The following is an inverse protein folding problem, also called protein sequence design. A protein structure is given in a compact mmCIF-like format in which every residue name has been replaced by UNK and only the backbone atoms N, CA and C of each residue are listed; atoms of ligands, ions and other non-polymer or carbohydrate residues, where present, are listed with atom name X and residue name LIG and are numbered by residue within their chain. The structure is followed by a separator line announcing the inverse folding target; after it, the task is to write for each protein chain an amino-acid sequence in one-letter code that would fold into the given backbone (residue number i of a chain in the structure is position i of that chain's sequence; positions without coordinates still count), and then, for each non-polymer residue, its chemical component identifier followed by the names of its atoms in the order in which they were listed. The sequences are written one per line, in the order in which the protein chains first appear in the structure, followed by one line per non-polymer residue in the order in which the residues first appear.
data_IF_464750848823
#
_entry.id   IF_464750848823
#
_cell.length_a   1.000
_cell.length_b   1.000
_cell.length_c   1.000
_cell.angle_alpha   90.00
_cell.angle_beta   90.00
_cell.angle_gamma   90.00
#
_symmetry.space_group_name_H-M   'P 1'
#
loop_
_entity.id
_entity.type
_entity.pdbx_description
1 polymer ?
#
# COMPACT_ATOMS: atom_id res chain seq x y z
N UNK A 1 -10.09 -4.00 -14.62
CA UNK A 1 -10.46 -3.07 -15.58
C UNK A 1 -10.46 -2.66 -16.68
N UNK A 2 -9.95 -3.20 -17.64
CA UNK A 2 -10.38 -2.78 -19.43
C UNK A 2 -11.31 -3.46 -19.34
N UNK A 3 -12.33 -4.17 -18.64
CA UNK A 3 -13.72 -4.66 -19.55
C UNK A 3 -14.81 -3.67 -19.39
N UNK A 4 -14.98 -3.01 -17.87
CA UNK A 4 -15.05 -2.11 -17.54
C UNK A 4 -15.33 -0.86 -18.36
N UNK A 5 -13.94 -0.23 -18.54
CA UNK A 5 -13.58 1.06 -19.73
C UNK A 5 -14.57 0.69 -20.47
N UNK A 6 -14.05 -0.49 -21.45
CA UNK A 6 -14.67 -1.08 -22.76
C UNK A 6 -16.06 -1.28 -23.05
N UNK A 7 -17.02 -0.87 -22.08
CA UNK A 7 -18.17 -0.74 -21.53
C UNK A 7 -18.83 0.11 -21.29
N UNK A 8 -17.66 1.19 -20.50
CA UNK A 8 -18.53 2.61 -19.99
C UNK A 8 -18.29 3.85 -21.59
N UNK A 9 -17.17 3.42 -21.80
CA UNK A 9 -16.48 4.67 -22.89
C UNK A 9 -16.92 4.39 -24.11
N UNK A 10 -17.16 5.28 -25.42
CA UNK A 10 -17.48 4.75 -26.65
C UNK A 10 -15.84 4.57 -27.58
N UNK A 11 -14.74 5.54 -26.64
CA UNK A 11 -13.69 4.96 -27.03
C UNK A 11 -12.29 5.00 -25.83
N UNK A 12 -12.47 3.66 -25.15
CA UNK A 12 -11.59 3.50 -24.09
C UNK A 12 -9.93 3.96 -24.29
N UNK A 13 -9.16 4.86 -25.14
CA UNK A 13 -8.44 5.70 -25.48
C UNK A 13 -8.50 6.73 -24.77
N UNK A 14 -9.39 6.99 -24.38
CA UNK A 14 -9.69 8.32 -23.82
C UNK A 14 -9.19 8.67 -22.52
N UNK A 15 -9.57 7.13 -21.53
CA UNK A 15 -9.22 7.01 -20.39
C UNK A 15 -7.95 6.86 -20.34
N UNK A 16 -7.44 5.86 -21.00
CA UNK A 16 -5.93 5.37 -20.91
C UNK A 16 -4.99 6.51 -21.14
N UNK A 17 -5.35 7.69 -22.28
CA UNK A 17 -4.52 8.66 -22.13
C UNK A 17 -4.69 9.13 -21.40
N UNK A 18 -5.94 9.50 -20.72
CA UNK A 18 -5.47 10.92 -19.51
C UNK A 18 -5.14 9.55 -18.16
N UNK A 19 -5.20 8.80 -17.65
CA UNK A 19 -4.39 7.90 -16.66
C UNK A 19 -2.81 8.41 -16.87
N UNK A 20 -2.26 8.45 -17.55
CA UNK A 20 -0.67 8.53 -18.27
C UNK A 20 -0.27 9.68 -18.29
N UNK A 21 -1.19 11.16 -18.11
CA UNK A 21 -1.45 12.35 -18.13
C UNK A 21 -1.87 13.00 -17.11
N UNK A 22 -2.60 12.79 -16.10
CA UNK A 22 -2.86 13.24 -15.02
C UNK A 22 -2.20 13.04 -13.45
N UNK A 23 -1.92 14.53 -12.97
CA UNK A 23 -0.14 14.51 -12.22
C UNK A 23 -0.12 13.62 -11.06
N UNK A 24 -1.43 13.96 -10.53
CA UNK A 24 -2.16 12.99 -9.13
C UNK A 24 -2.09 11.86 -9.25
N UNK A 25 -2.55 11.15 -10.38
CA UNK A 25 -1.97 9.54 -10.83
C UNK A 25 -0.58 9.03 -10.74
N UNK A 26 -0.33 9.85 -11.69
CA UNK A 26 1.42 9.71 -11.61
C UNK A 26 2.25 9.80 -10.53
N UNK A 27 1.60 10.90 -9.58
CA UNK A 27 2.37 11.34 -8.32
C UNK A 27 2.32 9.67 -7.14
N UNK A 28 0.96 9.34 -6.90
CA UNK A 28 0.78 8.20 -6.37
C UNK A 28 1.66 6.92 -6.58
N UNK A 29 1.94 6.98 -8.00
CA UNK A 29 2.48 5.44 -8.65
C UNK A 29 4.18 5.62 -8.78
N UNK A 30 4.40 6.91 -8.54
CA UNK A 30 5.85 6.88 -7.85
C UNK A 30 6.14 6.73 -6.87
N UNK A 31 5.40 7.22 -5.66
CA UNK A 31 5.63 6.80 -4.42
C UNK A 31 5.56 5.70 -4.07
N UNK A 32 4.43 4.69 -4.70
CA UNK A 32 4.38 3.13 -4.74
C UNK A 32 5.54 2.71 -4.75
N UNK A 33 6.27 2.83 -6.52
CA UNK A 33 7.27 2.30 -7.04
C UNK A 33 8.85 2.10 -6.35
N UNK A 34 9.04 3.67 -5.80
CA UNK A 34 10.59 3.90 -5.25
C UNK A 34 11.13 3.12 -4.38
N UNK A 35 10.07 2.16 -3.65
CA UNK A 35 10.96 1.28 -2.13
C UNK A 35 10.95 -0.07 -3.16
N UNK A 36 10.54 -0.64 -3.86
CA UNK A 36 10.41 -1.33 -4.75
C UNK A 36 11.80 -1.48 -5.52
N UNK A 37 11.98 -0.69 -6.43
CA UNK A 37 12.78 -0.03 -7.47
C UNK A 37 14.54 0.27 -6.50
N UNK A 38 14.56 0.28 -5.60
CA UNK A 38 15.24 0.65 -4.65
C UNK A 38 15.74 -0.83 -4.56
N UNK A 39 14.95 -1.46 -3.92
CA UNK A 39 15.03 -2.78 -3.31
C UNK A 39 15.85 -3.59 -4.67
N UNK A 40 14.96 -3.67 -5.58
CA UNK A 40 15.22 -4.59 -7.41
C UNK A 40 16.90 -3.89 -7.69
N UNK A 41 17.17 -2.37 -7.89
CA UNK A 41 18.53 -1.99 -7.88
C UNK A 41 19.42 -2.90 -7.85
N UNK A 42 18.98 -2.55 -6.10
CA UNK A 42 20.44 -3.35 -4.91
C UNK A 42 20.46 -4.46 -4.99
N UNK A 43 20.01 -5.39 -5.44
CA UNK A 43 19.42 -6.59 -5.11
C UNK A 43 20.10 -7.34 -6.63
N UNK A 44 19.99 -6.74 -7.37
CA UNK A 44 20.55 -6.84 -9.13
C UNK A 44 22.38 -6.49 -8.94
N UNK A 45 22.76 -5.19 -8.16
CA UNK A 45 24.16 -4.80 -8.17
C UNK A 45 24.51 -6.11 -7.11
N UNK A 46 23.87 -6.45 -5.80
CA UNK A 46 24.25 -7.33 -5.29
C UNK A 46 25.19 -8.75 -5.90
N UNK A 47 23.75 -9.20 -6.75
CA UNK A 47 23.39 -10.10 -7.06
C UNK A 47 25.12 -10.30 -8.69
N UNK A 48 25.24 -9.59 -9.18
CA UNK A 48 26.36 -9.50 -9.80
C UNK A 48 27.36 -9.38 -9.53
N UNK A 49 27.48 -8.85 -8.36
CA UNK A 49 28.64 -8.59 -7.68
C UNK A 49 29.51 -10.13 -7.27
N UNK A 50 28.34 -10.51 -6.52
CA UNK A 50 28.62 -11.67 -5.45
C UNK A 50 28.89 -13.16 -6.77
N UNK A 51 28.56 -12.65 -7.77
CA UNK A 51 28.49 -13.79 -8.75
C UNK A 51 30.01 -14.35 -9.27
N UNK A 52 30.82 -13.21 -9.02
CA UNK A 52 32.32 -13.52 -9.69
C UNK A 52 33.09 -13.33 -8.48
N UNK A 53 32.80 -13.42 -7.14
CA UNK A 53 34.37 -13.18 -5.96
C UNK A 53 33.62 -14.75 -4.63
N UNK A 54 34.02 -15.99 -5.08
CA UNK A 54 34.07 -16.56 -3.89
C UNK A 54 34.57 -16.01 -2.67
N UNK A 55 35.62 -15.21 -2.78
CA UNK A 55 36.59 -14.72 -1.21
C UNK A 55 35.43 -13.28 -0.93
N UNK A 56 34.38 -12.88 -1.26
CA UNK A 56 33.58 -12.03 -0.79
C UNK A 56 32.60 -12.51 0.52
N UNK A 57 32.67 -13.88 0.80
CA UNK A 57 31.64 -14.34 1.59
C UNK A 57 31.84 -13.73 2.96
N UNK A 58 33.24 -13.42 3.37
CA UNK A 58 33.38 -13.44 5.00
C UNK A 58 33.95 -11.89 4.93
N UNK A 59 33.72 -10.89 4.56
CA UNK A 59 34.32 -9.13 4.53
C UNK A 59 33.33 -8.47 5.12
N UNK A 60 33.77 -7.39 5.65
CA UNK A 60 33.34 -6.44 6.39
C UNK A 60 32.18 -6.09 5.79
N UNK A 61 32.56 -5.53 4.63
CA UNK A 61 32.09 -5.19 3.20
C UNK A 61 30.88 -6.18 2.78
N UNK A 62 30.66 -7.51 2.70
CA UNK A 62 29.81 -8.10 2.20
C UNK A 62 28.91 -8.10 3.36
N UNK A 63 29.19 -8.39 4.51
CA UNK A 63 28.35 -8.41 5.70
C UNK A 63 27.27 -7.02 5.70
N UNK A 64 27.68 -6.17 5.47
CA UNK A 64 27.41 -4.89 5.36
C UNK A 64 26.36 -4.44 4.18
N UNK A 65 26.85 -5.01 2.98
CA UNK A 65 26.01 -4.82 2.07
C UNK A 65 24.79 -5.84 1.48
N UNK A 66 24.81 -7.39 2.56
CA UNK A 66 24.18 -8.08 2.75
C UNK A 66 22.68 -7.45 4.00
N UNK A 67 23.47 -6.49 4.66
CA UNK A 67 22.52 -6.16 6.39
C UNK A 67 21.73 -4.83 4.86
N UNK A 68 22.14 -4.12 4.59
CA UNK A 68 21.68 -3.18 3.38
C UNK A 68 20.31 -3.62 2.25
N UNK A 69 21.06 -5.29 1.90
CA UNK A 69 19.48 -5.46 1.72
C UNK A 69 18.54 -5.87 2.12
N UNK A 70 18.90 -6.55 3.23
CA UNK A 70 17.57 -6.97 3.74
C UNK A 70 17.15 -6.09 4.30
N UNK A 71 17.74 -4.73 4.66
CA UNK A 71 17.10 -3.48 5.00
C UNK A 71 15.51 -3.13 3.75
N UNK A 72 16.45 -3.19 2.62
CA UNK A 72 16.01 -2.42 1.20
C UNK A 72 14.52 -3.36 1.50
N UNK A 73 14.55 -5.05 1.57
CA UNK A 73 13.83 -5.62 1.74
C UNK A 73 12.94 -5.62 2.66
N UNK A 74 13.10 -5.34 3.76
CA UNK A 74 11.88 -5.65 4.54
C UNK A 74 11.19 -4.05 4.58
N UNK A 75 11.66 -2.36 3.50
CA UNK A 75 10.57 -1.50 3.56
C UNK A 75 9.85 -1.61 2.62
N UNK A 76 10.41 -2.87 1.23
CA UNK A 76 10.05 -3.17 0.02
C UNK A 76 8.41 -3.69 0.35
N UNK A 77 8.81 -4.74 1.61
CA UNK A 77 7.63 -6.00 1.98
C UNK A 77 6.43 -4.78 2.99
N UNK A 78 7.43 -3.74 3.81
CA UNK A 78 6.20 -2.74 4.52
C UNK A 78 5.57 -2.22 3.20
N UNK A 79 5.78 -1.68 2.46
CA UNK A 79 5.51 -0.98 1.60
C UNK A 79 4.40 -1.40 1.00
N UNK A 80 5.08 -3.08 0.53
CA UNK A 80 3.11 -3.82 -0.31
C UNK A 80 2.52 -3.83 0.88
N UNK A 81 2.49 -4.17 2.54
CA UNK A 81 1.48 -4.11 3.49
C UNK A 81 0.64 -2.85 3.39
N UNK A 82 1.66 -1.06 2.93
CA UNK A 82 0.95 -0.23 3.24
C UNK A 82 -0.02 0.11 1.66
N UNK A 83 -0.02 -0.77 1.04
CA UNK A 83 0.30 -0.23 -1.04
C UNK A 83 -1.56 -1.27 -0.15
N UNK A 84 -1.38 -2.64 0.19
CA UNK A 84 -2.67 -3.37 0.17
C UNK A 84 -3.93 -3.65 1.06
N UNK A 85 -2.85 -3.14 2.36
CA UNK A 85 -3.54 -2.56 3.46
C UNK A 85 -4.61 -0.92 3.70
N UNK A 86 -3.88 0.05 2.78
CA UNK A 86 -4.65 1.12 2.83
C UNK A 86 -4.74 2.00 1.48
N UNK A 87 -3.92 2.09 0.24
CA UNK A 87 -3.68 2.67 -0.48
C UNK A 87 -4.77 2.49 -1.48
N UNK A 88 -5.47 1.26 -1.95
CA UNK A 88 -6.50 0.65 -2.25
C UNK A 88 -7.98 1.18 -1.50
N UNK A 89 -7.73 1.30 0.00
CA UNK A 89 -9.17 1.26 0.30
C UNK A 89 -10.22 2.42 0.33
N UNK A 90 -9.60 3.98 -0.30
CA UNK A 90 -10.21 5.19 -0.47
C UNK A 90 -11.00 4.56 -2.14
N UNK A 91 -10.22 3.85 -3.00
CA UNK A 91 -11.03 3.54 -4.53
C UNK A 91 -12.10 2.91 -4.41
N UNK A 92 -11.89 1.60 -2.81
CA UNK A 92 -12.55 0.55 -2.92
C UNK A 92 -14.10 1.02 -2.19
N UNK A 93 -13.81 2.25 -1.13
CA UNK A 93 -15.17 2.73 -0.29
C UNK A 93 -15.76 3.44 -1.36
N UNK A 94 -15.32 4.26 -2.78
CA UNK A 94 -15.91 4.96 -3.69
C UNK A 94 -16.71 4.12 -4.17
N UNK A 95 -16.20 2.60 -4.84
CA UNK A 95 -16.94 1.88 -5.67
C UNK A 95 -17.82 1.02 -4.89
N UNK A 96 -17.94 0.71 -3.68
CA UNK A 96 -19.15 0.10 -2.68
C UNK A 96 -19.83 1.20 -2.50
N UNK A 97 -19.81 2.23 -2.64
CA UNK A 97 -20.83 3.64 -2.56
C UNK A 97 -21.70 3.42 -3.90
N UNK A 98 -21.02 3.11 -4.96
CA UNK A 98 -21.86 3.17 -5.86
C UNK A 98 -22.68 2.31 -6.21
N UNK A 99 -22.04 0.99 -5.53
CA UNK A 99 -22.96 -0.78 -5.73
C UNK A 99 -24.25 -0.22 -4.42
N UNK A 100 -23.96 0.58 -3.42
CA UNK A 100 -25.08 0.79 -2.56
C UNK A 100 -26.19 1.47 -3.08
N UNK A 101 -26.01 2.66 -3.98
CA UNK A 101 -26.54 3.46 -4.48
C UNK A 101 -27.42 3.02 -5.77
N UNK A 102 -27.31 1.61 -5.90
CA UNK A 102 -27.63 0.73 -7.02
C UNK A 102 -26.91 0.86 -8.25
N UNK A 103 -25.97 1.93 -8.53
CA UNK A 103 -25.14 2.26 -9.51
C UNK A 103 -24.41 1.42 -10.10
N UNK A 104 -23.67 1.25 -10.86
CA UNK A 104 -22.86 0.04 -11.45
C UNK A 104 -22.20 -0.95 -11.01
N UNK A 105 -23.87 -1.65 -10.45
CA UNK A 105 -23.33 -2.87 -9.31
C UNK A 105 -22.83 -4.19 -9.70
N UNK A 106 -22.48 -4.48 -11.30
CA UNK A 106 -21.42 -5.18 -11.44
C UNK A 106 -20.31 -4.59 -11.09
N UNK A 107 -19.77 -3.90 -11.54
CA UNK A 107 -18.43 -3.01 -11.34
C UNK A 107 -17.86 -3.05 -9.79
N UNK A 108 -18.58 -2.70 -8.64
CA UNK A 108 -18.74 -2.90 -7.61
C UNK A 108 -18.84 -4.46 -7.27
N UNK A 109 -19.45 -5.27 -7.42
CA UNK A 109 -19.17 -6.78 -7.26
C UNK A 109 -17.73 -7.38 -7.82
N UNK A 110 -17.13 -6.85 -9.25
CA UNK A 110 -16.03 -7.22 -9.31
C UNK A 110 -14.98 -6.44 -8.57
N UNK A 111 -15.13 -5.28 -8.14
CA UNK A 111 -13.95 -5.03 -6.99
C UNK A 111 -14.28 -5.82 -5.72
N UNK A 112 -15.13 -5.68 -5.31
CA UNK A 112 -15.06 -6.93 -3.96
C UNK A 112 -14.96 -7.71 -3.99
N UNK A 113 -14.84 -8.45 -5.04
CA UNK A 113 -13.42 -10.01 -5.59
C UNK A 113 -12.02 -9.56 -5.25
N UNK A 114 -11.76 -8.12 -5.92
CA UNK A 114 -10.20 -8.14 -5.93
C UNK A 114 -10.20 -7.60 -4.35
N UNK A 115 -10.76 -6.75 -3.64
CA UNK A 115 -10.62 -6.17 -2.77
C UNK A 115 -10.27 -7.57 -1.83
N UNK A 116 -11.02 -8.90 -1.64
CA UNK A 116 -10.80 -10.06 -1.00
C UNK A 116 -9.74 -10.75 -1.54
N UNK A 117 -9.56 -10.18 -2.64
CA UNK A 117 -7.94 -11.21 -3.29
C UNK A 117 -6.62 -10.32 -2.77
N UNK A 118 -7.05 -9.28 -2.43
CA UNK A 118 -6.29 -7.94 -1.67
C UNK A 118 -5.63 -8.15 -0.02
N UNK A 119 -6.79 -8.65 0.04
CA UNK A 119 -6.83 -8.80 1.63
C UNK A 119 -5.86 -10.18 1.85
N UNK A 120 -5.58 -11.09 0.38
CA UNK A 120 -5.10 -12.34 1.02
C UNK A 120 -3.37 -11.67 1.01
N UNK A 121 -2.92 -11.10 -0.25
CA UNK A 121 -2.04 -10.42 -0.05
C UNK A 121 -1.63 -9.28 1.01
N UNK A 122 -2.22 -8.65 1.63
CA UNK A 122 -2.10 -7.92 3.11
C UNK A 122 -1.49 -9.18 4.21
N UNK A 123 -2.76 -9.97 4.31
CA UNK A 123 -2.24 -11.13 5.09
C UNK A 123 -0.82 -12.16 5.16
N UNK A 124 -0.49 -12.14 4.37
CA UNK A 124 1.02 -12.70 3.60
C UNK A 124 1.81 -11.76 4.07
N UNK A 125 1.63 -10.57 3.44
CA UNK A 125 2.68 -9.75 3.78
C UNK A 125 2.95 -9.25 4.93
N UNK A 126 1.65 -9.81 6.21
CA UNK A 126 1.71 -9.40 7.82
C UNK A 126 1.97 -10.50 8.53
N UNK A 127 2.10 -11.49 7.60
CA UNK A 127 2.79 -13.17 8.54
C UNK A 127 4.20 -12.81 8.06
N UNK A 128 4.70 -12.82 6.75
CA UNK A 128 6.27 -12.11 6.78
C UNK A 128 6.56 -11.60 8.06
N UNK A 129 6.03 -10.06 8.06
CA UNK A 129 6.29 -8.90 8.76
C UNK A 129 6.93 -9.77 10.54
N UNK A 130 5.11 -10.51 10.80
CA UNK A 130 5.67 -11.29 12.25
C UNK A 130 6.66 -11.89 12.21
N UNK A 131 6.99 -12.85 11.37
CA UNK A 131 7.54 -13.91 11.37
C UNK A 131 9.19 -13.36 11.75
N UNK A 132 9.59 -12.25 11.11
CA UNK A 132 10.41 -11.41 11.42
C UNK A 132 11.03 -11.47 12.39
N UNK A 133 9.66 -10.38 12.93
CA UNK A 133 9.47 -10.17 14.84
C UNK A 133 9.68 -10.84 15.20
N UNK A 134 8.98 -12.42 14.90
CA UNK A 134 9.26 -13.25 16.45
C UNK A 134 10.38 -13.89 16.40
N UNK A 135 11.88 -13.85 15.15
CA UNK A 135 13.31 -14.15 15.42
C UNK A 135 13.56 -14.80 14.98
N UNK A 136 12.29 -15.28 13.53
CA UNK A 136 12.93 -16.15 12.29
C UNK A 136 13.94 -16.21 11.66
N UNK A 137 14.76 -14.85 11.59
CA UNK A 137 15.97 -14.60 11.41
C UNK A 137 16.41 -13.08 12.25
N UNK A 138 17.74 -13.33 13.48
CA UNK A 138 17.82 -12.65 14.17
C UNK A 138 18.16 -10.57 13.70
N UNK A 139 18.92 -10.86 12.32
CA UNK A 139 19.38 -9.20 11.97
C UNK A 139 18.08 -9.21 11.25
N UNK A 140 17.38 -9.64 10.76
CA UNK A 140 15.79 -8.59 10.35
C UNK A 140 14.96 -8.07 11.67
N UNK A 141 15.04 -8.88 12.93
CA UNK A 141 14.96 -8.15 14.37
C UNK A 141 15.47 -7.10 14.91
N UNK A 142 16.69 -6.90 14.39
CA UNK A 142 17.80 -5.31 14.20
C UNK A 142 17.42 -4.84 13.46
N UNK A 143 17.30 -5.00 12.21
CA UNK A 143 16.71 -4.18 11.27
C UNK A 143 15.38 -3.93 11.29
N UNK A 144 14.62 -4.56 11.85
CA UNK A 144 13.00 -3.59 11.90
C UNK A 144 13.08 -2.69 13.26
N UNK A 145 13.68 -2.46 14.22
CA UNK A 145 14.49 -2.33 15.09
C UNK A 145 14.84 -0.30 14.59
N UNK A 146 15.50 -0.95 13.80
CA UNK A 146 16.25 0.41 13.37
C UNK A 146 15.90 1.51 12.28
N UNK A 147 14.48 0.18 11.78
CA UNK A 147 14.17 0.68 10.79
C UNK A 147 12.17 1.70 11.58
N UNK A 148 12.02 1.07 12.39
CA UNK A 148 10.75 1.22 12.98
C UNK A 148 10.08 2.61 12.28
N UNK A 149 10.97 3.50 12.99
CA UNK A 149 10.78 5.23 12.88
C UNK A 149 10.35 5.60 11.46
N UNK A 150 11.08 4.86 10.32
CA UNK A 150 11.15 5.14 8.78
C UNK A 150 9.90 4.42 8.32
N UNK A 151 9.46 3.24 9.01
CA UNK A 151 8.19 2.43 8.33
C UNK A 151 6.96 3.47 8.98
N UNK A 152 6.96 3.92 10.48
CA UNK A 152 6.08 5.04 10.93
C UNK A 152 5.56 6.16 9.78
N UNK A 153 7.04 6.31 9.65
CA UNK A 153 6.89 7.61 8.59
C UNK A 153 6.24 7.48 7.18
N UNK A 154 6.45 6.20 6.71
CA UNK A 154 6.00 5.77 5.53
C UNK A 154 4.20 5.48 5.58
N UNK A 155 3.71 5.47 6.59
CA UNK A 155 2.20 4.85 7.55
C UNK A 155 2.06 6.13 6.61
N UNK A 156 3.08 7.32 7.77
CA UNK A 156 2.12 8.34 7.62
C UNK A 156 1.89 9.12 6.12
N UNK A 157 2.71 9.14 5.28
CA UNK A 157 2.88 9.38 4.04
C UNK A 157 1.58 8.88 3.19
N UNK A 158 1.73 7.41 3.35
CA UNK A 158 0.54 6.79 2.80
C UNK A 158 -0.86 7.20 3.27
N UNK A 159 -0.79 8.13 4.30
CA UNK A 159 -2.40 8.11 5.24
C UNK A 159 -2.73 9.63 4.46
N UNK A 160 -1.40 10.18 4.40
CA UNK A 160 -1.64 12.05 3.86
C UNK A 160 -1.71 11.97 2.27
N UNK A 161 -1.31 11.00 1.86
CA UNK A 161 -1.39 10.93 0.21
C UNK A 161 -3.03 10.53 -0.46
N UNK A 162 -3.47 9.20 0.87
CA UNK A 162 -4.97 9.20 0.32
C UNK A 162 -5.81 9.82 1.31
N UNK A 163 -5.88 10.84 1.82
CA UNK A 163 -6.03 11.67 2.05
C UNK A 163 -6.31 13.34 1.11
N UNK A 164 -5.33 13.15 0.94
CA UNK A 164 -5.38 14.05 -0.35
C UNK A 164 -5.96 13.65 -1.56
N UNK A 165 -5.94 12.50 -1.73
CA UNK A 165 -6.50 11.88 -3.09
C UNK A 165 -8.44 11.82 -2.81
N UNK A 166 -8.99 11.44 -1.61
CA UNK A 166 -10.26 11.50 -1.26
C UNK A 166 -10.47 12.76 -1.62
N UNK A 167 -9.89 14.30 -1.02
CA UNK A 167 -10.44 15.45 -1.17
C UNK A 167 -10.28 15.76 -2.81
N UNK A 168 -9.31 15.11 -3.30
CA UNK A 168 -9.26 15.37 -5.16
C UNK A 168 -10.64 14.75 -5.75
N UNK A 169 -10.91 13.27 -5.36
CA UNK A 169 -11.96 12.83 -5.87
C UNK A 169 -13.73 13.48 -5.46
N UNK A 170 -13.39 14.32 -4.47
CA UNK A 170 -14.50 14.78 -4.07
C UNK A 170 -14.73 16.65 -4.34
N UNK A 171 -13.75 16.89 -4.91
CA UNK A 171 -13.50 18.06 -5.36
C UNK A 171 -14.60 19.11 -5.75
N UNK A 172 -15.29 18.21 -6.67
CA UNK A 172 -16.67 18.71 -7.21
C UNK A 172 -17.82 18.31 -6.54
N UNK A 173 -17.97 17.53 -5.25
CA UNK A 173 -18.87 17.60 -4.70
C UNK A 173 -19.01 15.93 -4.16
N UNK A 174 -19.82 16.16 -3.06
CA UNK A 174 -19.83 14.58 -1.99
C UNK A 174 -20.85 13.45 -2.77
N UNK A 175 -20.96 12.27 -2.47
CA UNK A 175 -21.59 11.20 -2.33
C UNK A 175 -22.69 11.11 -1.27
N UNK A 176 -23.73 11.08 -1.81
CA UNK A 176 -24.97 10.31 -0.25
C UNK A 176 -23.95 9.32 0.23
N UNK A 177 -24.42 9.38 1.54
CA UNK A 177 -23.18 8.83 2.69
C UNK A 177 -21.72 8.62 2.30
N UNK A 178 -20.92 9.52 1.74
CA UNK A 178 -19.18 9.74 1.77
C UNK A 178 -19.02 11.13 1.22
N UNK A 179 -18.12 10.95 1.73
CA UNK A 179 -17.14 12.48 1.04
C UNK A 179 -15.66 12.23 1.81
N UNK A 180 -15.03 13.23 1.19
CA UNK A 180 -13.37 13.20 1.84
C UNK A 180 -13.37 13.40 2.91
N UNK A 181 -13.94 13.85 4.17
CA UNK A 181 -13.39 14.14 5.64
C UNK A 181 -13.49 12.49 6.35
N UNK A 182 -15.07 12.11 5.81
CA UNK A 182 -15.65 10.69 6.08
C UNK A 182 -14.12 9.35 5.75
N UNK A 183 -14.09 9.87 4.33
CA UNK A 183 -13.04 8.88 4.09
C UNK A 183 -11.37 8.92 4.46
N UNK A 184 -11.03 10.58 4.55
CA UNK A 184 -9.68 10.97 5.71
C UNK A 184 -9.75 10.27 6.86
N UNK A 185 -11.26 10.20 8.12
CA UNK A 185 -10.91 9.40 8.94
C UNK A 185 -11.02 8.12 9.27
N UNK A 186 -11.48 7.45 7.57
CA UNK A 186 -11.31 5.97 7.65
C UNK A 186 -10.68 5.34 7.55
N UNK A 187 -9.63 6.37 6.87
CA UNK A 187 -7.96 5.83 6.41
C UNK A 187 -7.20 6.01 7.51
N UNK A 188 -7.46 7.24 8.74
CA UNK A 188 -6.13 7.04 9.57
C UNK A 188 -6.66 5.85 10.58
N UNK A 189 -7.85 5.32 10.46
CA UNK A 189 -8.54 4.38 11.60
C UNK A 189 -8.00 2.79 10.59
N UNK A 190 -7.81 2.66 9.45
CA UNK A 190 -7.74 1.70 8.80
C UNK A 190 -5.99 1.63 9.00
N UNK A 191 -5.31 2.40 8.64
CA UNK A 191 -3.65 2.75 9.01
C UNK A 191 -3.47 1.99 10.60
N UNK A 192 -3.89 2.29 11.17
CA UNK A 192 -3.62 1.82 12.88
C UNK A 192 -4.07 1.02 13.16
N UNK A 193 -4.99 0.34 12.20
CA UNK A 193 -5.45 -1.24 12.59
C UNK A 193 -4.18 -2.09 11.64
N UNK A 194 -3.88 -1.40 10.70
CA UNK A 194 -2.63 -2.25 9.91
C UNK A 194 -1.17 -1.97 10.66
N UNK A 195 -0.95 -0.91 11.36
CA UNK A 195 0.30 -0.98 11.78
C UNK A 195 0.24 -1.82 13.54
N UNK A 196 -1.22 -1.86 13.64
CA UNK A 196 -1.28 -2.79 14.90
C UNK A 196 -0.89 -4.18 14.29
N UNK A 197 -1.74 -4.75 13.40
CA UNK A 197 -1.14 -6.21 12.76
C UNK A 197 0.22 -6.27 12.53
N UNK A 198 1.37 -5.52 12.22
CA UNK A 198 2.66 -5.53 12.03
C UNK A 198 3.33 -5.54 13.23
N UNK A 199 2.83 -5.16 14.71
CA UNK A 199 3.48 -4.60 15.85
C UNK A 199 3.74 -3.56 16.03
N UNK A 200 3.11 -2.55 15.23
CA UNK A 200 4.14 -0.71 15.46
C UNK A 200 2.53 -0.40 16.18
N UNK A 201 3.29 0.85 16.95
CA UNK A 201 2.34 1.40 17.91
C UNK A 201 1.53 2.09 16.69
N UNK A 202 -0.04 2.73 16.75
CA UNK A 202 -0.84 3.43 16.35
C UNK A 202 -0.86 4.84 16.76
N UNK A 203 -1.05 5.74 15.67
CA UNK A 203 -0.38 7.13 15.81
C UNK A 203 -1.10 8.02 15.42
N UNK A 204 -2.61 7.58 15.36
CA UNK A 204 -3.76 8.40 15.01
C UNK A 204 -5.20 8.28 16.50
N UNK A 205 -5.34 9.60 16.60
CA UNK A 205 -6.27 8.93 17.65
C UNK A 205 -7.72 9.85 17.53
N UNK A 206 -8.36 8.46 16.45
CA UNK A 206 -9.39 8.30 16.18
C UNK A 206 -10.55 6.72 16.79
N UNK A 207 -11.58 6.69 17.00
CA UNK A 207 -12.18 5.86 16.79
C UNK A 207 -13.09 5.75 15.55
N UNK A 208 -13.62 4.17 15.41
CA UNK A 208 -14.43 4.07 14.56
C UNK A 208 -15.82 5.01 14.48
N UNK A 209 -16.10 5.76 13.07
CA UNK A 209 -17.20 6.24 13.45
C UNK A 209 -18.09 5.33 13.09
N UNK A 210 -19.17 4.77 13.44
CA UNK A 210 -20.11 4.27 12.93
C UNK A 210 -20.49 4.47 11.20
N UNK A 211 -19.97 3.68 10.56
CA UNK A 211 -20.49 3.63 9.07
C UNK A 211 -21.42 2.39 9.42
N UNK A 212 -22.45 2.10 8.55
CA UNK A 212 -23.02 1.64 8.18
C UNK A 212 -22.70 -0.19 8.35
N UNK A 213 -23.89 -0.96 9.13
CA UNK A 213 -22.53 -2.31 8.93
C UNK A 213 -22.04 -3.05 7.93
N UNK A 214 -22.00 -2.48 6.17
CA UNK A 214 -21.05 -2.94 5.52
C UNK A 214 -19.76 -2.96 5.37
N UNK A 215 -18.81 -2.65 6.62
CA UNK A 215 -17.38 -2.94 6.32
C UNK A 215 -16.54 -3.57 7.07
N UNK A 216 -17.58 -4.75 7.52
CA UNK A 216 -17.30 -6.40 8.52
C UNK A 216 -16.80 -7.16 6.99
#
# INVERSE_FOLDING_TARGET
YTYVIKNVYSDPSEVFDTIISDPKILERAASVTESYDDFINHAQEWGTGNMWRDSWKDSEASTSTRKELKRKLYRAIANVNILEGIRFYVSFACSFAFGELKLMEGSAKIISLIARDENQHLVLTQQILNKWKEGDDPEMVEIMKEEEEHVIEMFRNAVQEEKEWAEYLFMDGSMIGLNGKLLSQYVEWIANRRMKSIGLTPIYDICLLYTSDAAD
#
